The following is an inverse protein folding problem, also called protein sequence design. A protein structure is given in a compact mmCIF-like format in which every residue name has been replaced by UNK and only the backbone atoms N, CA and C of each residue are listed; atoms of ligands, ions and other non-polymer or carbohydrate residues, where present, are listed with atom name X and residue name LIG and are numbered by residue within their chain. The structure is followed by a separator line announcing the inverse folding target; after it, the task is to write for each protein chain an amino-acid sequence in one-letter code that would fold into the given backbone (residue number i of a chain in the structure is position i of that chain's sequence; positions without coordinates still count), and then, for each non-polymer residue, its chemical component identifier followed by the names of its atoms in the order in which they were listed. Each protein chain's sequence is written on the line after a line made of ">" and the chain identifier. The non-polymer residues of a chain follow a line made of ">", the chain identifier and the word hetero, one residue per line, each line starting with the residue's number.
data_IF_269677131070
#
_entry.id   IF_269677131070
#
_cell.length_a   1.000
_cell.length_b   1.000
_cell.length_c   1.000
_cell.angle_alpha   90.00
_cell.angle_beta   90.00
_cell.angle_gamma   90.00
#
_symmetry.space_group_name_H-M   'P 1'
#
loop_
_entity.id
_entity.type
_entity.pdbx_description
1 polymer ?
#
# COMPACT_ATOMS: atom_id res chain seq x y z
N UNK A 1 6.17 -0.50 -13.89
CA UNK A 1 4.83 -0.35 -13.97
C UNK A 1 4.86 1.05 -13.51
N UNK A 2 3.53 1.94 -14.01
CA UNK A 2 3.39 3.27 -13.65
C UNK A 2 2.18 2.86 -12.08
N UNK A 3 2.40 2.80 -10.80
CA UNK A 3 1.76 3.00 -9.61
C UNK A 3 0.89 4.52 -9.21
N UNK A 4 0.20 4.52 -9.05
CA UNK A 4 -0.49 5.52 -7.61
C UNK A 4 -0.67 5.00 -6.43
N UNK A 5 0.01 5.70 -5.58
CA UNK A 5 0.21 5.33 -4.32
C UNK A 5 -0.05 6.31 -3.12
N UNK A 6 -0.43 6.08 -1.89
CA UNK A 6 -0.79 7.07 -0.89
C UNK A 6 0.46 6.91 -0.13
N UNK A 7 0.45 8.52 0.25
CA UNK A 7 1.81 8.86 1.28
C UNK A 7 0.82 9.32 2.36
N UNK A 8 0.93 8.55 2.89
CA UNK A 8 0.33 9.04 4.68
C UNK A 8 0.85 10.03 5.39
N UNK A 9 0.79 11.00 6.33
CA UNK A 9 1.83 11.60 7.32
C UNK A 9 2.84 10.88 7.90
N UNK A 10 2.35 9.73 8.89
CA UNK A 10 3.17 8.57 9.54
C UNK A 10 4.52 8.14 8.99
N UNK A 11 3.89 7.76 7.36
CA UNK A 11 5.31 7.18 6.36
C UNK A 11 6.26 8.30 6.88
N UNK A 12 5.50 9.53 5.98
CA UNK A 12 6.29 10.74 5.42
C UNK A 12 7.62 11.25 6.89
N UNK A 13 6.45 10.99 8.41
CA UNK A 13 7.61 11.13 9.22
C UNK A 13 8.41 10.28 9.71
N UNK A 14 8.14 9.21 9.39
CA UNK A 14 9.29 8.24 9.02
C UNK A 14 10.50 7.94 8.34
N UNK A 15 10.32 9.18 7.63
CA UNK A 15 11.60 9.98 6.38
C UNK A 15 12.32 10.85 7.01
N UNK A 16 11.55 11.36 8.42
CA UNK A 16 12.23 12.73 8.86
C UNK A 16 11.27 13.70 8.02
N UNK A 17 10.42 13.81 7.69
CA UNK A 17 10.15 14.54 6.71
C UNK A 17 11.17 15.09 5.37
N UNK A 18 11.90 14.01 5.13
CA UNK A 18 12.96 14.84 4.45
C UNK A 18 12.13 14.56 2.77
N UNK A 19 12.29 15.97 2.25
CA UNK A 19 11.70 16.32 0.91
C UNK A 19 11.69 15.00 0.01
N UNK A 20 10.27 15.54 -0.68
CA UNK A 20 10.22 14.76 -2.12
C UNK A 20 10.11 14.86 -3.17
N UNK A 21 10.54 15.09 -4.59
CA UNK A 21 10.29 15.44 -5.48
C UNK A 21 10.48 14.65 -6.81
N UNK A 22 9.45 15.05 -7.74
CA UNK A 22 9.51 14.52 -8.86
C UNK A 22 10.68 14.41 -9.76
N UNK A 23 10.83 13.20 -10.26
CA UNK A 23 12.59 12.48 -10.19
C UNK A 23 13.06 11.81 -9.68
N UNK A 24 12.83 11.91 -8.12
CA UNK A 24 13.94 11.07 -7.08
C UNK A 24 13.29 10.10 -7.00
N UNK A 25 14.33 9.33 -6.90
CA UNK A 25 14.22 7.66 -6.80
C UNK A 25 14.37 7.29 -5.51
N UNK A 26 12.93 6.37 -5.45
CA UNK A 26 12.41 5.08 -3.95
C UNK A 26 13.40 4.36 -3.72
N UNK A 27 13.29 3.47 -3.23
CA UNK A 27 13.41 2.27 -2.29
C UNK A 27 12.42 2.06 -1.39
N UNK A 28 11.04 1.18 -1.72
CA UNK A 28 9.86 1.30 -0.65
C UNK A 28 9.50 -0.10 -0.89
N UNK A 29 8.94 -0.52 -0.13
CA UNK A 29 7.85 -1.52 -0.02
C UNK A 29 6.55 -0.98 -0.49
N UNK A 30 5.30 -1.90 -1.29
CA UNK A 30 4.08 -1.31 -1.11
C UNK A 30 3.22 -1.82 -0.39
N UNK A 31 2.70 -1.55 0.25
CA UNK A 31 1.71 -2.05 1.39
C UNK A 31 0.33 -1.83 1.51
N UNK A 32 -1.12 -2.33 2.36
CA UNK A 32 -2.07 -2.33 2.32
C UNK A 32 -2.41 -1.34 4.06
N UNK A 33 -3.59 -0.66 3.60
CA UNK A 33 -4.65 -0.86 4.77
C UNK A 33 -4.49 -1.78 5.41
N UNK A 34 -4.72 -1.94 6.84
CA UNK A 34 -5.88 -3.31 7.32
C UNK A 34 -6.88 -3.26 6.15
N UNK A 35 -6.90 -4.72 6.14
CA UNK A 35 -7.69 -5.48 5.49
C UNK A 35 -8.35 -6.33 6.14
N UNK A 36 -10.28 -6.45 6.18
CA UNK A 36 -11.04 -7.49 6.14
C UNK A 36 -11.06 -8.54 5.34
N UNK A 37 -11.56 -9.55 5.39
CA UNK A 37 -12.19 -10.69 4.64
C UNK A 37 -13.44 -9.64 3.98
N UNK A 38 -13.62 -10.35 2.82
CA UNK A 38 -14.64 -9.96 1.86
C UNK A 38 -16.32 -9.99 2.45
N UNK A 39 -16.47 -9.18 3.06
CA UNK A 39 -17.94 -8.59 3.18
C UNK A 39 -18.61 -7.69 2.39
N UNK A 40 -19.66 -8.44 1.63
CA UNK A 40 -20.35 -8.05 0.28
C UNK A 40 -20.50 -6.25 0.79
N UNK A 41 -20.59 -5.83 2.39
CA UNK A 41 -21.29 -4.73 3.04
C UNK A 41 -20.29 -3.81 3.32
N UNK A 42 -18.74 -3.73 3.23
CA UNK A 42 -17.89 -3.23 3.63
C UNK A 42 -17.21 -2.88 1.65
N UNK A 43 -17.02 -1.60 1.14
CA UNK A 43 -16.43 -1.51 0.26
C UNK A 43 -15.20 -1.19 0.09
N UNK A 44 -14.56 -0.36 0.89
CA UNK A 44 -13.08 0.52 1.51
C UNK A 44 -12.03 -0.51 1.69
N UNK A 45 -12.20 -1.98 1.17
CA UNK A 45 -10.77 -2.72 0.91
C UNK A 45 -11.32 -4.30 1.85
N UNK A 46 -10.76 -5.40 1.00
CA UNK A 46 -11.18 -7.00 1.10
C UNK A 46 -10.13 -7.73 0.41
N UNK A 47 -9.96 -8.85 0.84
CA UNK A 47 -9.34 -9.82 0.60
C UNK A 47 -10.20 -10.93 0.14
N UNK A 48 -9.89 -12.35 -0.11
CA UNK A 48 -10.22 -13.46 -0.03
C UNK A 48 -9.51 -14.50 -0.36
N UNK A 49 -9.56 -16.03 -0.21
CA UNK A 49 -8.65 -16.51 -0.32
C UNK A 49 -9.16 -17.51 -2.08
N UNK A 50 -8.61 -17.62 -3.14
CA UNK A 50 -9.27 -18.12 -4.07
C UNK A 50 -8.87 -19.90 -3.98
N UNK A 51 -9.99 -20.72 -4.03
CA UNK A 51 -10.24 -22.02 -4.52
C UNK A 51 -8.96 -22.75 -5.11
N UNK A 52 -8.95 -21.69 -6.24
CA UNK A 52 -8.36 -22.58 -7.38
C UNK A 52 -7.09 -21.01 -7.83
N UNK A 53 -5.83 -22.24 -8.21
CA UNK A 53 -4.66 -20.92 -8.94
C UNK A 53 -5.11 -20.01 -10.13
N UNK A 54 -4.93 -18.52 -9.72
CA UNK A 54 -5.24 -17.56 -10.27
C UNK A 54 -4.53 -16.91 -11.16
N UNK A 55 -4.26 -16.16 -12.24
CA UNK A 55 -3.48 -15.14 -12.58
C UNK A 55 -2.75 -14.22 -11.73
N UNK A 56 -1.79 -14.29 -11.61
CA UNK A 56 -1.57 -12.84 -10.73
C UNK A 56 -1.68 -11.53 -11.49
N UNK A 57 -1.95 -10.49 -10.84
CA UNK A 57 -2.78 -9.45 -11.15
C UNK A 57 -2.66 -8.17 -10.30
N UNK A 58 -2.20 -7.15 -10.86
CA UNK A 58 -2.15 -5.81 -10.14
C UNK A 58 -2.52 -4.76 -10.87
N UNK A 59 -4.02 -4.70 -10.71
CA UNK A 59 -4.95 -3.68 -12.01
C UNK A 59 -5.68 -2.64 -11.11
N UNK A 60 -4.99 -1.28 -11.84
CA UNK A 60 -5.39 -0.26 -11.14
C UNK A 60 -7.26 0.22 -11.50
N UNK A 61 -8.19 0.11 -10.45
CA UNK A 61 -8.98 0.18 -10.71
C UNK A 61 -9.62 1.52 -10.68
N UNK A 62 -9.42 2.42 -9.73
CA UNK A 62 -9.57 4.17 -10.00
C UNK A 62 -8.75 4.73 -9.00
N UNK A 63 -7.91 6.22 -9.32
CA UNK A 63 -6.94 6.67 -8.06
C UNK A 63 -5.97 5.74 -7.64
N UNK A 64 -5.68 5.13 -6.13
CA UNK A 64 -4.81 4.61 -5.50
C UNK A 64 -5.43 2.93 -5.31
N UNK A 65 -6.95 3.02 -5.99
CA UNK A 65 -7.27 1.66 -5.12
C UNK A 65 -7.02 0.59 -6.19
N UNK A 66 -6.85 -0.49 -6.39
CA UNK A 66 -6.53 -1.74 -7.07
C UNK A 66 -7.20 -2.75 -6.94
N UNK A 67 -7.55 -3.73 -7.89
CA UNK A 67 -7.64 -4.84 -7.64
C UNK A 67 -6.38 -6.11 -8.10
N UNK A 68 -6.38 -7.27 -7.38
CA UNK A 68 -5.17 -7.59 -6.93
C UNK A 68 -5.55 -9.21 -7.12
N UNK A 69 -4.60 -9.90 -7.50
CA UNK A 69 -4.81 -11.39 -7.01
C UNK A 69 -3.29 -11.96 -7.63
N UNK A 70 -2.81 -13.41 -6.22
CA UNK A 70 -1.64 -13.06 -5.94
C UNK A 70 -1.10 -14.45 -5.44
N UNK A 71 -0.21 -15.16 -5.42
CA UNK A 71 0.39 -16.37 -4.26
C UNK A 71 0.60 -15.42 -2.83
N UNK A 72 0.36 -16.24 -2.03
CA UNK A 72 0.94 -15.82 -0.57
C UNK A 72 2.54 -16.82 -0.67
N UNK A 73 3.41 -15.71 -0.75
CA UNK A 73 5.09 -16.29 -0.91
C UNK A 73 5.52 -16.31 0.68
N UNK A 74 5.26 -15.18 1.55
CA UNK A 74 5.73 -15.15 3.39
C UNK A 74 4.43 -14.99 3.82
N UNK A 75 4.41 -15.28 5.01
CA UNK A 75 3.38 -15.24 5.99
C UNK A 75 4.66 -15.03 7.51
N UNK A 76 3.90 -13.83 8.10
CA UNK A 76 4.07 -13.05 9.61
C UNK A 76 2.65 -12.81 10.45
N UNK A 77 2.37 -13.67 11.71
CA UNK A 77 1.60 -13.40 11.97
C UNK A 77 2.18 -12.56 13.92
N UNK A 78 1.50 -11.17 13.64
CA UNK A 78 2.33 -10.24 14.68
C UNK A 78 0.91 -10.61 15.61
N UNK A 79 0.66 -11.28 17.31
CA UNK A 79 0.10 -11.10 17.71
C UNK A 79 0.56 -11.11 19.47
N UNK A 80 -0.67 -9.88 19.70
CA UNK A 80 -0.99 -9.51 20.97
C UNK A 80 -2.12 -9.63 21.41
N UNK A 81 -2.11 -9.72 23.41
CA UNK A 81 -3.74 -10.03 24.12
C UNK A 81 -4.79 -9.42 23.30
N UNK A 82 -4.33 -8.00 22.74
CA UNK A 82 -5.93 -7.27 21.91
C UNK A 82 -5.98 -7.38 20.13
N UNK A 83 -5.36 -7.72 19.97
CA UNK A 83 -5.03 -7.80 18.32
C UNK A 83 -4.05 -8.85 17.75
N UNK A 84 -4.64 -9.20 16.58
CA UNK A 84 -4.21 -10.18 16.25
C UNK A 84 -4.01 -9.34 14.24
N UNK A 85 -2.47 -9.17 13.98
CA UNK A 85 -2.15 -8.55 12.48
C UNK A 85 -1.32 -9.71 11.98
N UNK A 86 -2.33 -10.44 10.77
CA UNK A 86 -1.54 -10.87 9.44
C UNK A 86 -0.89 -10.51 8.74
N UNK A 87 0.59 -10.48 8.05
CA UNK A 87 1.27 -9.91 7.14
C UNK A 87 1.61 -11.08 5.74
N UNK A 88 1.33 -10.46 4.86
CA UNK A 88 1.25 -11.76 3.88
C UNK A 88 1.94 -10.58 2.69
N UNK A 89 3.36 -11.70 2.39
CA UNK A 89 3.70 -10.69 1.30
C UNK A 89 3.35 -11.89 -0.09
N UNK A 90 2.52 -10.63 -0.56
CA UNK A 90 1.53 -11.20 -2.18
C UNK A 90 2.18 -11.42 -3.45
N UNK A 91 2.66 -12.41 -4.02
CA UNK A 91 3.45 -12.28 -5.52
C UNK A 91 1.92 -12.14 -6.38
N UNK A 92 2.35 -10.67 -6.89
CA UNK A 92 1.80 -10.08 -8.07
C UNK A 92 2.80 -9.55 -9.23
N UNK A 93 2.20 -9.19 -10.10
CA UNK A 93 3.07 -8.41 -11.18
C UNK A 93 4.21 -7.27 -10.28
N UNK A 94 3.76 -6.71 -9.27
CA UNK A 94 4.90 -5.77 -8.02
C UNK A 94 4.45 -6.06 -7.01
N UNK A 95 5.00 -6.78 -6.11
CA UNK A 95 4.53 -7.27 -4.94
C UNK A 95 4.43 -6.74 -3.88
N UNK A 96 3.36 -6.80 -3.10
CA UNK A 96 2.62 -6.18 -1.87
C UNK A 96 2.60 -6.89 -0.75
N UNK A 97 2.40 -6.01 0.17
CA UNK A 97 2.33 -6.63 1.43
C UNK A 97 0.92 -6.31 1.84
N UNK A 98 0.02 -7.08 2.24
CA UNK A 98 -1.23 -7.31 2.70
C UNK A 98 -1.01 -6.81 4.40
N UNK A 99 -1.69 -6.19 5.04
CA UNK A 99 -2.18 -6.30 6.64
C UNK A 99 -3.72 -7.19 6.56
N UNK A 100 -3.91 -7.87 7.43
CA UNK A 100 -5.19 -8.55 7.31
C UNK A 100 -5.10 -8.21 9.19
N UNK A 101 -6.58 -8.14 9.52
CA UNK A 101 -6.91 -8.37 11.13
C UNK A 101 -7.85 -9.12 11.24
N UNK A 102 -8.02 -9.97 12.17
CA UNK A 102 -8.76 -10.66 13.02
C UNK A 102 -10.10 -10.11 13.36
N UNK A 103 -10.47 -8.98 12.89
CA UNK A 103 -12.13 -8.29 13.48
C UNK A 103 -13.08 -8.90 12.86
N UNK A 104 -13.63 -9.63 14.03
CA UNK A 104 -14.38 -11.08 13.65
C UNK A 104 -14.66 -12.52 13.91
N UNK A 105 -13.45 -12.91 14.38
CA UNK A 105 -12.80 -14.61 15.06
C UNK A 105 -12.51 -15.02 13.95
N UNK A 106 -12.01 -14.65 12.75
CA UNK A 106 -11.19 -15.11 11.93
C UNK A 106 -10.03 -14.37 10.83
N UNK A 107 -8.81 -15.56 12.63
CA UNK A 107 -7.76 -15.51 11.66
C UNK A 107 -8.18 -16.17 10.29
N UNK A 108 -7.67 -15.59 8.97
CA UNK A 108 -7.43 -16.15 8.14
C UNK A 108 -6.78 -17.08 7.62
N UNK A 109 -6.96 -18.30 7.86
CA UNK A 109 -5.97 -19.84 7.59
C UNK A 109 -5.47 -19.72 5.94
N UNK A 110 -4.49 -18.44 6.27
CA UNK A 110 -3.87 -18.05 4.80
C UNK A 110 -2.14 -18.50 4.99
N UNK A 111 -2.14 -20.13 4.37
CA UNK A 111 -0.53 -20.34 4.42
C UNK A 111 -0.22 -19.60 3.21
N UNK A 112 1.58 -20.07 3.54
CA UNK A 112 2.01 -19.61 2.14
C UNK A 112 2.09 -20.60 1.30
N UNK A 113 1.75 -20.42 0.12
CA UNK A 113 0.51 -21.02 -1.10
C UNK A 113 -0.36 -20.96 -1.37
N UNK A 114 -0.83 -20.62 -0.62
CA UNK A 114 -2.53 -20.13 -0.96
C UNK A 114 -2.51 -18.98 -2.04
N UNK A 115 -3.35 -18.81 -2.98
CA UNK A 115 -3.84 -17.93 -3.47
C UNK A 115 -4.95 -16.89 -3.21
N UNK A 116 -4.74 -15.62 -2.95
CA UNK A 116 -5.67 -14.43 -2.52
C UNK A 116 -5.73 -13.49 -4.24
N UNK A 117 -6.79 -13.06 -3.67
CA UNK A 117 -7.26 -12.03 -4.61
C UNK A 117 -8.34 -11.03 -3.42
N UNK A 118 -8.28 -9.50 -3.96
CA UNK A 118 -9.51 -8.54 -3.44
C UNK A 118 -9.17 -7.04 -4.15
N UNK A 119 -9.66 -6.41 -3.36
CA UNK A 119 -9.61 -4.89 -3.75
C UNK A 119 -9.04 -4.01 -2.59
N UNK A 120 -7.93 -3.17 -2.68
CA UNK A 120 -7.22 -2.43 -1.76
C UNK A 120 -6.91 -0.84 -2.20
N UNK A 121 -6.44 0.05 -1.31
CA UNK A 121 -5.69 1.11 -1.80
C UNK A 121 -4.32 0.48 -1.42
N UNK A 122 -3.10 1.15 -2.38
CA UNK A 122 -1.67 0.76 -1.68
C UNK A 122 -1.33 2.26 -1.47
N UNK A 123 -0.40 2.00 -0.76
CA UNK A 123 0.45 2.83 0.03
C UNK A 123 1.86 2.22 0.04
N UNK A 124 2.79 3.45 0.25
CA UNK A 124 4.15 2.80 0.53
C UNK A 124 4.96 2.91 1.99
N UNK A 125 5.74 2.30 2.07
CA UNK A 125 6.69 2.15 3.25
C UNK A 125 8.08 2.06 3.04
N UNK A 126 8.84 2.44 3.80
CA UNK A 126 10.30 2.76 3.16
C UNK A 126 11.22 1.51 3.69
N UNK A 127 12.20 0.93 3.11
CA UNK A 127 12.73 -0.34 3.13
C UNK A 127 13.14 -0.54 4.69
N UNK A 128 14.01 0.51 4.96
CA UNK A 128 13.99 0.36 6.57
C UNK A 128 12.96 0.84 7.65
N UNK A 129 11.72 0.44 7.10
CA UNK A 129 10.73 0.65 7.82
C UNK A 129 10.89 -0.48 9.28
N UNK A 130 11.06 -0.19 10.57
CA UNK A 130 10.78 -1.39 11.62
C UNK A 130 9.36 -1.56 11.82
N UNK A 131 8.43 -1.34 11.43
CA UNK A 131 7.12 -1.29 12.06
C UNK A 131 6.43 -2.85 10.96
N UNK A 132 7.44 -2.60 9.66
CA UNK A 132 6.98 -3.95 8.39
C UNK A 132 7.20 -4.98 8.68
N UNK A 133 6.88 -6.24 9.48
CA UNK A 133 7.76 -7.21 9.19
C UNK A 133 8.15 -7.86 8.44
N UNK A 134 7.52 -7.64 7.24
CA UNK A 134 7.50 -8.48 5.56
C UNK A 134 6.90 -7.34 5.20
N UNK A 135 8.22 -6.90 3.78
CA UNK A 135 7.96 -6.74 2.30
C UNK A 135 9.20 -6.64 1.31
N UNK A 136 8.88 -6.68 0.44
CA UNK A 136 9.93 -6.73 -0.57
C UNK A 136 10.29 -5.38 -1.35
N UNK A 137 11.40 -5.31 -1.03
CA UNK A 137 11.90 -3.58 -1.38
C UNK A 137 12.04 -3.54 -3.25
N UNK A 138 11.41 -2.60 -3.86
CA UNK A 138 11.25 -2.06 -5.12
C UNK A 138 11.97 -0.48 -5.38
N UNK A 139 12.76 -0.83 -6.42
CA UNK A 139 13.05 0.46 -7.25
C UNK A 139 12.12 0.78 -7.90
N UNK A 140 12.00 1.97 -7.64
CA UNK A 140 10.84 3.40 -7.76
C UNK A 140 11.64 5.19 -8.60
N UNK A 141 10.63 5.45 -9.37
CA UNK A 141 10.97 6.77 -9.68
C UNK A 141 9.92 7.52 -9.38
N UNK A 142 9.88 8.71 -8.75
CA UNK A 142 8.71 9.75 -8.76
C UNK A 142 8.33 10.37 -9.86
N UNK A 143 6.98 9.74 -10.63
CA UNK A 143 6.36 10.82 -11.89
C UNK A 143 5.52 11.69 -11.57
N UNK A 144 4.93 12.09 -10.54
CA UNK A 144 3.92 13.07 -10.40
C UNK A 144 3.38 13.05 -8.48
N UNK A 145 3.57 14.06 -7.85
CA UNK A 145 2.84 14.55 -6.84
C UNK A 145 1.16 15.08 -6.83
N UNK A 146 0.34 14.39 -6.36
CA UNK A 146 -0.88 15.09 -6.36
C UNK A 146 -1.20 15.43 -4.75
N UNK A 147 -1.92 16.47 -4.56
CA UNK A 147 -1.87 17.17 -2.75
C UNK A 147 -3.44 17.75 -3.03
N UNK A 148 -4.46 17.07 -2.10
CA UNK A 148 -5.66 17.88 -1.63
C UNK A 148 -5.46 18.31 -0.56
N UNK A 149 -5.15 19.55 -0.37
CA UNK A 149 -5.01 20.63 0.51
C UNK A 149 -6.72 20.85 1.13
N UNK A 150 -6.61 20.34 2.34
CA UNK A 150 -7.42 20.51 3.53
C UNK A 150 -6.92 21.73 4.20
N UNK A 151 -6.09 22.16 4.94
CA UNK A 151 -5.31 23.50 5.52
C UNK A 151 -6.77 24.59 4.59
N UNK A 152 -7.03 25.43 5.74
CA UNK A 152 -7.94 26.38 5.51
C UNK A 152 -7.04 27.10 4.45
N UNK A 153 -7.72 27.46 3.84
CA UNK A 153 -6.47 28.57 2.76
C UNK A 153 -7.44 28.63 1.29
N UNK A 154 -6.53 29.66 0.06
CA UNK A 154 -6.25 29.18 -1.28
C UNK A 154 -5.98 27.61 -1.51
N UNK A 155 -6.84 27.46 -2.06
CA UNK A 155 -6.84 25.85 -2.89
C UNK A 155 -7.30 24.77 -2.13
N UNK A 156 -8.17 25.25 -0.87
CA UNK A 156 -8.81 24.38 0.15
C UNK A 156 -10.35 23.54 -0.58
N UNK A 157 -10.16 22.17 -0.46
CA UNK A 157 -10.57 21.38 -1.46
C UNK A 157 -10.09 21.21 -2.25
N UNK A 158 -8.92 21.17 -3.02
CA UNK A 158 -8.81 20.66 -4.39
C UNK A 158 -7.72 20.31 -4.58
N UNK A 159 -7.59 19.07 -5.19
CA UNK A 159 -6.39 18.29 -5.33
C UNK A 159 -5.39 18.93 -7.06
N UNK A 160 -4.12 19.41 -6.47
CA UNK A 160 -3.14 19.84 -7.38
C UNK A 160 -1.95 18.84 -7.32
N UNK A 161 -1.30 19.27 -8.87
CA UNK A 161 -0.09 18.45 -8.84
C UNK A 161 1.18 19.51 -8.27
N UNK A 162 1.92 19.00 -7.64
CA UNK A 162 3.09 19.52 -6.92
C UNK A 162 4.53 19.10 -7.70
N UNK A 163 5.80 19.67 -7.21
CA UNK A 163 6.60 19.33 -8.19
C UNK A 163 7.91 18.68 -6.92
N UNK A 164 7.40 19.34 -5.67
CA UNK A 164 8.17 18.75 -4.57
C UNK A 164 7.14 18.56 -3.20
N UNK A 165 7.33 17.92 -1.98
CA UNK A 165 6.33 18.10 -0.94
C UNK A 165 7.47 18.67 -0.04
N UNK A 166 6.91 19.99 1.19
CA UNK A 166 7.78 20.40 1.70
C UNK A 166 8.57 19.36 3.13
N UNK A 167 9.47 19.84 3.89
CA UNK A 167 9.70 19.45 5.23
C UNK A 167 9.31 19.70 6.18
N UNK A 168 7.98 19.45 6.31
CA UNK A 168 7.33 19.71 7.32
C UNK A 168 5.92 18.42 7.28
N UNK A 169 4.76 18.28 8.61
CA UNK A 169 4.16 17.89 8.67
C UNK A 169 2.67 17.64 7.19
N UNK A 170 2.23 16.78 6.24
CA UNK A 170 1.36 16.77 5.56
C UNK A 170 -0.51 17.44 6.20
N UNK A 171 -0.26 16.72 7.35
CA UNK A 171 -1.45 16.91 7.74
C UNK A 171 -2.42 18.17 8.05
N UNK A 172 -3.44 17.96 7.78
CA UNK A 172 -4.38 16.96 7.26
C UNK A 172 -4.79 16.38 5.69
N UNK A 173 -3.50 17.44 4.69
CA UNK A 173 -4.06 16.99 3.45
C UNK A 173 -3.74 15.91 2.81
N UNK A 174 -4.75 15.06 1.95
CA UNK A 174 -4.07 13.96 1.68
C UNK A 174 -2.73 13.86 0.13
N UNK A 175 -2.14 12.96 -0.13
CA UNK A 175 -1.00 12.82 -0.76
C UNK A 175 -1.00 11.21 -1.76
N UNK A 176 -1.02 11.81 -2.62
CA UNK A 176 -0.60 10.71 -3.45
C UNK A 176 0.58 10.64 -4.52
N UNK A 177 1.32 9.90 -4.83
CA UNK A 177 2.62 9.92 -5.67
C UNK A 177 2.48 8.56 -7.30
N UNK A 178 2.70 9.04 -7.82
CA UNK A 178 2.45 8.34 -8.86
C UNK A 178 3.77 8.20 -9.20
N UNK A 179 4.37 6.44 -8.98
CA UNK A 179 5.49 5.83 -9.33
C UNK A 179 6.07 5.28 -10.09
N UNK A 180 6.82 5.08 -10.94
CA UNK A 180 7.23 4.06 -11.95
C UNK A 180 8.16 2.95 -11.47
N UNK A 181 7.62 1.74 -11.34
CA UNK A 181 8.56 0.87 -10.65
C UNK A 181 9.07 -0.32 -11.77
N UNK A 182 10.62 -0.29 -11.35
CA UNK A 182 11.88 -0.73 -12.18
C UNK A 182 11.75 -2.43 -11.78
N UNK A 183 11.28 -2.60 -12.62
CA UNK A 183 10.74 -4.20 -12.34
C UNK A 183 12.16 -4.76 -13.20
N UNK A 184 12.67 -5.46 -12.41
CA UNK A 184 13.95 -6.48 -12.91
C UNK A 184 13.21 -7.47 -13.70
N UNK A 185 13.24 -7.80 -14.49
CA UNK A 185 12.93 -8.67 -15.56
C UNK A 185 13.77 -9.69 -15.30
N UNK A 186 13.58 -11.00 -14.21
CA UNK A 186 14.38 -11.97 -14.54
C UNK A 186 14.16 -13.09 -14.96
#
# INVERSE_FOLDING_TARGET
>A
MSLTVRLSDFVYEARDYRGIEVGAALNVMLTTPMLGRATYDDVVGWFDIAQEPLQPVLAQVEGATYAFAGQVRKHFLFENPDLSIAYLLVDTPTPITLQASEFDDLAPDVEEGDWVYGVTTLSLAWEDSLDLPLGQPIQAVIEDIRRLYLHPGPGFGLVQSVHSLPPEPLGPDQVWLMIRTQIERR
#
